data_IF_971337939290
#
_entry.id   IF_971337939290
#
_cell.length_a   1.000
_cell.length_b   1.000
_cell.length_c   1.000
_cell.angle_alpha   90.00
_cell.angle_beta   90.00
_cell.angle_gamma   90.00
#
_symmetry.space_group_name_H-M   'P 1'
#
loop_
_entity.id
_entity.type
_entity.pdbx_description
1 polymer ?
#
# COMPACT_ATOMS: atom_id res chain seq x y z
N UNK A 1 5.29 12.57 -21.11
CA UNK A 1 4.87 11.47 -20.68
C UNK A 1 5.00 10.30 -20.97
N UNK A 2 4.59 9.37 -19.71
CA UNK A 2 4.60 7.71 -20.30
C UNK A 2 4.34 7.45 -21.75
N UNK A 3 4.39 6.34 -21.83
CA UNK A 3 4.29 5.80 -23.22
C UNK A 3 2.84 5.08 -22.81
N UNK A 4 1.68 5.37 -23.65
CA UNK A 4 0.82 4.62 -22.98
C UNK A 4 0.63 2.99 -22.94
N UNK A 5 1.37 2.31 -23.64
CA UNK A 5 1.53 1.24 -23.22
C UNK A 5 2.35 0.89 -21.85
N UNK A 6 3.02 1.65 -21.63
CA UNK A 6 3.71 1.41 -19.99
C UNK A 6 2.65 1.31 -19.03
N UNK A 7 1.69 2.76 -19.04
CA UNK A 7 1.06 3.43 -18.17
C UNK A 7 0.37 2.42 -17.80
N UNK A 8 -0.66 1.75 -18.87
CA UNK A 8 -1.52 0.71 -18.74
C UNK A 8 -0.90 -0.48 -17.95
N UNK A 9 0.18 -0.87 -18.28
CA UNK A 9 0.62 -1.87 -17.86
C UNK A 9 0.92 -1.96 -16.62
N UNK A 10 1.64 -0.62 -15.91
CA UNK A 10 1.67 -0.16 -14.56
C UNK A 10 0.62 -0.17 -13.84
N UNK A 11 -0.76 0.35 -14.56
CA UNK A 11 -2.33 0.43 -13.80
C UNK A 11 -2.97 -1.09 -13.43
N UNK A 12 -2.07 -2.12 -14.78
CA UNK A 12 -2.38 -3.18 -14.41
C UNK A 12 -1.53 -4.37 -12.95
N UNK A 13 -0.42 -3.52 -13.07
CA UNK A 13 0.38 -4.35 -11.54
C UNK A 13 -0.27 -3.74 -10.39
N UNK A 14 -0.47 -1.90 -10.59
CA UNK A 14 -1.28 -2.23 -9.20
C UNK A 14 -2.31 -2.70 -8.94
N UNK A 15 -3.58 -2.32 -10.03
CA UNK A 15 -4.61 -3.42 -9.86
C UNK A 15 -4.71 -5.37 -9.04
N UNK A 16 -3.16 -5.62 -9.77
CA UNK A 16 -3.39 -6.90 -8.94
C UNK A 16 -2.62 -6.94 -7.73
N UNK A 17 -1.60 -6.23 -7.97
CA UNK A 17 -1.16 -5.45 -6.19
C UNK A 17 -2.13 -5.70 -5.16
N UNK A 18 -3.50 -4.50 -5.86
CA UNK A 18 -4.08 -4.29 -4.82
C UNK A 18 -5.02 -5.19 -4.11
N UNK A 19 -5.68 -6.69 -5.50
CA UNK A 19 -6.12 -7.46 -4.96
C UNK A 19 -5.57 -8.47 -3.51
N UNK A 20 -3.99 -8.61 -3.85
CA UNK A 20 -3.30 -8.78 -2.40
C UNK A 20 -3.22 -7.95 -1.07
N UNK A 21 -3.42 -6.48 -1.37
CA UNK A 21 -3.61 -5.85 -0.25
C UNK A 21 -4.41 -6.14 0.65
N UNK A 22 -6.14 -5.82 -0.49
CA UNK A 22 -7.07 -5.89 0.09
C UNK A 22 -7.38 -6.94 0.81
N UNK A 23 -6.63 -8.34 0.33
CA UNK A 23 -6.98 -9.58 1.35
C UNK A 23 -6.30 -9.34 2.79
N UNK A 24 -5.30 -8.30 3.13
CA UNK A 24 -5.02 -7.94 4.55
C UNK A 24 -6.11 -8.38 5.51
N UNK A 25 -7.13 -7.61 5.38
CA UNK A 25 -8.14 -7.81 6.61
C UNK A 25 -8.57 -8.71 6.84
N UNK A 26 -8.86 -10.12 5.96
CA UNK A 26 -8.96 -11.63 6.34
C UNK A 26 -7.80 -11.78 7.12
N UNK A 27 -6.51 -11.72 6.67
CA UNK A 27 -5.05 -12.81 7.55
C UNK A 27 -5.32 -11.78 8.91
N UNK A 28 -5.17 -10.38 8.91
CA UNK A 28 -5.71 -9.97 10.23
C UNK A 28 -6.77 -9.95 11.17
N UNK A 29 -7.93 -11.12 10.38
CA UNK A 29 -9.33 -11.18 11.33
C UNK A 29 -8.87 -12.25 11.77
N UNK A 30 -8.51 -12.98 10.99
CA UNK A 30 -7.74 -14.67 11.08
C UNK A 30 -6.90 -15.31 12.36
N UNK A 31 -5.88 -13.84 12.23
CA UNK A 31 -4.96 -14.03 13.48
C UNK A 31 -5.16 -13.56 14.88
N UNK A 32 -6.30 -12.38 14.31
CA UNK A 32 -7.34 -11.99 15.71
C UNK A 32 -6.11 -11.32 16.78
N UNK A 33 -6.44 -11.54 17.49
CA UNK A 33 -5.61 -10.71 19.53
C UNK A 33 -4.39 -12.02 19.76
N UNK A 34 -4.56 -13.08 19.28
CA UNK A 34 -3.72 -14.42 19.14
C UNK A 34 -1.76 -13.68 19.24
N UNK A 35 -1.74 -12.97 18.22
CA UNK A 35 -0.43 -12.31 18.63
C UNK A 35 -0.54 -10.45 18.36
N UNK A 36 0.78 -10.04 19.18
CA UNK A 36 0.82 -8.63 19.27
C UNK A 36 0.61 -7.92 18.08
N UNK A 37 1.36 -6.82 17.72
CA UNK A 37 0.54 -5.56 16.55
C UNK A 37 2.39 -6.19 16.15
N UNK A 38 3.10 -5.88 16.49
CA UNK A 38 4.79 -5.93 16.41
C UNK A 38 5.23 -6.95 16.01
N UNK A 39 4.76 -7.84 16.98
CA UNK A 39 5.36 -9.00 16.97
C UNK A 39 4.59 -10.01 15.21
N UNK A 40 3.61 -9.99 15.19
CA UNK A 40 2.99 -10.50 14.01
C UNK A 40 3.98 -9.79 12.60
N UNK A 41 4.30 -8.31 12.82
CA UNK A 41 4.66 -8.02 11.52
C UNK A 41 6.02 -8.29 11.20
N UNK A 42 6.67 -8.01 12.46
CA UNK A 42 8.51 -8.51 12.19
C UNK A 42 8.51 -10.40 12.06
N UNK A 43 7.85 -10.67 12.40
CA UNK A 43 7.28 -12.46 12.09
C UNK A 43 6.98 -12.66 10.77
N UNK A 44 6.24 -12.08 10.45
CA UNK A 44 5.88 -12.13 8.78
C UNK A 44 6.80 -11.46 7.88
N UNK A 45 7.56 -9.99 8.18
CA UNK A 45 8.79 -10.09 7.18
C UNK A 45 9.90 -10.73 7.50
N UNK A 46 10.03 -11.26 8.68
CA UNK A 46 11.38 -12.63 8.59
C UNK A 46 10.76 -13.83 7.71
N UNK A 47 9.55 -14.67 7.78
CA UNK A 47 9.00 -15.18 6.87
C UNK A 47 9.18 -14.66 4.97
N UNK A 48 8.56 -13.50 4.75
CA UNK A 48 9.05 -13.06 3.25
C UNK A 48 10.51 -13.09 3.04
N UNK A 49 11.82 -12.84 4.35
CA UNK A 49 12.91 -12.55 3.76
C UNK A 49 13.13 -14.33 3.63
N UNK A 50 13.10 -14.78 4.55
CA UNK A 50 13.28 -16.50 4.31
C UNK A 50 13.26 -16.85 2.82
N UNK A 51 12.44 -16.12 2.29
CA UNK A 51 11.64 -16.93 1.09
C UNK A 51 12.06 -15.87 -0.19
N UNK A 52 12.50 -14.80 -0.19
CA UNK A 52 13.20 -13.85 -1.25
C UNK A 52 14.40 -13.77 -1.80
N UNK A 53 15.27 -14.04 -0.30
CA UNK A 53 16.39 -13.56 0.12
C UNK A 53 17.00 -15.10 -0.92
N UNK A 54 16.93 -16.33 -0.77
CA UNK A 54 17.21 -17.16 -1.89
C UNK A 54 17.19 -17.51 -3.49
N UNK A 55 15.63 -16.59 -3.43
CA UNK A 55 15.14 -16.39 -4.96
C UNK A 55 16.20 -15.78 -5.46
N UNK A 56 16.35 -14.45 -4.64
CA UNK A 56 17.17 -13.29 -5.12
C UNK A 56 18.77 -13.74 -5.52
N UNK A 57 18.66 -14.24 -4.89
CA UNK A 57 20.63 -14.99 -4.65
C UNK A 57 20.53 -15.64 -5.88
N UNK A 58 19.85 -16.81 -5.81
CA UNK A 58 19.65 -18.07 -7.21
C UNK A 58 19.66 -17.41 -8.23
N UNK A 59 18.65 -15.89 -8.77
CA UNK A 59 18.39 -15.70 -10.14
C UNK A 59 19.33 -14.48 -10.19
N UNK A 60 20.47 -14.26 -9.24
CA UNK A 60 21.06 -13.31 -9.15
C UNK A 60 21.00 -11.55 -9.94
N UNK A 61 19.80 -11.67 -8.58
CA UNK A 61 18.90 -10.21 -8.66
C UNK A 61 19.50 -9.64 -7.89
N UNK A 62 20.21 -8.80 -7.31
CA UNK A 62 21.05 -8.21 -6.63
C UNK A 62 22.09 -8.09 -6.66
N UNK A 63 22.27 -6.67 -6.47
CA UNK A 63 23.21 -5.73 -7.51
C UNK A 63 23.55 -4.52 -6.18
N UNK A 64 24.89 -4.42 -6.28
CA UNK A 64 26.13 -3.32 -5.51
C UNK A 64 24.93 -1.92 -5.41
N UNK A 65 24.97 -1.42 -4.47
CA UNK A 65 24.10 -0.08 -4.04
C UNK A 65 24.91 1.34 -4.52
N UNK A 66 24.33 1.66 -5.42
CA UNK A 66 25.22 3.20 -6.18
C UNK A 66 25.16 3.92 -5.13
N UNK A 67 25.90 4.55 -4.44
CA UNK A 67 26.30 5.56 -3.35
C UNK A 67 25.44 6.89 -3.58
N UNK A 68 24.67 7.22 -4.69
CA UNK A 68 23.74 8.23 -5.04
C UNK A 68 22.48 7.79 -5.11
N UNK A 69 22.30 6.46 -5.07
CA UNK A 69 20.85 5.80 -4.70
C UNK A 69 20.16 5.73 -3.24
N UNK A 70 21.53 5.71 -2.58
CA UNK A 70 21.39 5.20 -1.14
C UNK A 70 20.17 6.02 -0.33
N UNK A 71 20.08 7.24 -0.76
CA UNK A 71 19.70 8.30 0.02
C UNK A 71 18.15 8.08 -0.17
N UNK A 72 17.90 7.98 -1.40
CA UNK A 72 16.70 7.00 -2.29
C UNK A 72 15.77 5.86 -1.55
N UNK A 73 16.85 5.38 -1.42
CA UNK A 73 16.48 3.72 -0.65
C UNK A 73 15.99 3.70 0.71
N UNK A 74 16.92 4.72 1.37
CA UNK A 74 16.78 5.22 2.93
C UNK A 74 15.52 5.47 2.94
N UNK A 75 15.40 6.62 2.25
CA UNK A 75 14.00 7.22 2.30
C UNK A 75 13.02 6.58 1.54
N UNK A 76 12.52 5.55 1.04
CA UNK A 76 11.68 4.33 0.72
C UNK A 76 11.55 3.62 1.51
N UNK A 77 12.29 3.02 1.62
CA UNK A 77 12.30 2.04 3.51
C UNK A 77 11.89 2.56 4.57
N UNK A 78 12.61 3.70 4.62
CA UNK A 78 12.41 4.28 6.17
C UNK A 78 10.73 4.71 6.01
N UNK A 79 10.48 5.30 4.75
CA UNK A 79 9.24 6.03 5.26
C UNK A 79 7.73 4.86 4.92
N UNK A 80 8.06 3.46 4.34
CA UNK A 80 7.51 2.36 4.56
C UNK A 80 7.79 1.65 6.25
N UNK A 81 8.77 1.51 6.53
CA UNK A 81 8.83 1.56 7.88
C UNK A 81 7.95 2.28 9.45
N UNK A 82 8.07 3.39 8.93
CA UNK A 82 7.71 4.24 9.70
C UNK A 82 5.69 4.57 9.81
N UNK A 83 5.46 4.40 8.54
CA UNK A 83 3.91 4.08 8.20
C UNK A 83 3.14 3.27 9.67
N UNK A 84 3.70 2.07 9.96
CA UNK A 84 2.71 1.33 10.77
C UNK A 84 2.28 1.29 12.35
N UNK A 85 3.46 2.38 12.97
CA UNK A 85 3.55 2.56 14.43
C UNK A 85 1.90 3.96 13.94
N UNK A 86 2.35 4.62 13.61
CA UNK A 86 1.40 6.07 13.95
C UNK A 86 0.10 5.49 13.09
N UNK A 87 -0.46 4.91 12.47
CA UNK A 87 -1.34 4.37 12.21
C UNK A 87 -2.16 2.56 12.93
N UNK A 88 -1.14 2.07 13.63
CA UNK A 88 -1.62 1.82 14.80
C UNK A 88 -1.94 2.38 15.92
N UNK A 89 -1.00 3.24 16.27
CA UNK A 89 -1.51 3.73 17.73
C UNK A 89 -3.17 5.14 16.96
N UNK A 90 -3.18 5.32 15.65
CA UNK A 90 -4.51 6.20 14.87
C UNK A 90 -5.52 5.48 15.00
N UNK A 91 -5.01 3.81 14.54
CA UNK A 91 -6.51 2.67 14.88
C UNK A 91 -6.81 2.48 16.28
N UNK A 92 -6.16 2.86 17.11
CA UNK A 92 -6.42 2.57 18.78
C UNK A 92 -7.47 3.24 19.28
N UNK A 93 -7.03 4.50 19.12
CA UNK A 93 -7.41 5.82 19.46
C UNK A 93 -8.79 6.20 18.76
N UNK A 94 -9.01 6.55 17.23
CA UNK A 94 -10.11 7.09 17.02
C UNK A 94 -10.50 5.67 15.95
N UNK A 95 -10.21 4.85 15.51
CA UNK A 95 -10.75 3.38 15.52
C UNK A 95 -10.44 3.28 13.81
N UNK A 96 -10.62 2.15 13.07
CA UNK A 96 -10.31 1.98 11.89
C UNK A 96 -10.65 2.65 10.92
N UNK A 97 -11.91 3.28 10.85
CA UNK A 97 -12.66 3.86 9.58
C UNK A 97 -12.21 5.64 9.44
N UNK A 98 -12.10 5.93 10.84
CA UNK A 98 -11.69 7.42 10.55
C UNK A 98 -10.25 7.44 9.96
N UNK A 99 -9.51 6.50 11.22
CA UNK A 99 -8.08 6.28 10.96
C UNK A 99 -7.62 6.20 9.49
N UNK A 100 -8.47 5.00 8.75
CA UNK A 100 -7.70 4.46 7.21
C UNK A 100 -7.93 5.91 6.24
N UNK A 101 -9.39 6.67 6.15
CA UNK A 101 -10.20 7.57 5.72
C UNK A 101 -8.69 8.28 5.60
N UNK A 102 -8.46 9.02 7.03
CA UNK A 102 -6.91 10.32 6.85
C UNK A 102 -5.98 9.46 6.56
N UNK A 103 -5.34 8.30 6.24
CA UNK A 103 -4.48 7.63 5.84
C UNK A 103 -4.19 7.26 4.56
N UNK A 104 -5.25 6.87 3.74
CA UNK A 104 -5.81 6.84 2.22
C UNK A 104 -5.72 8.20 1.40
N UNK A 105 -6.66 9.03 2.01
CA UNK A 105 -6.49 10.50 1.90
C UNK A 105 -5.27 11.40 1.64
N UNK A 106 -4.22 10.90 2.81
CA UNK A 106 -2.95 12.22 2.86
C UNK A 106 -2.09 10.65 2.10
N UNK A 107 -2.20 9.88 1.79
CA UNK A 107 -1.20 9.25 1.09
C UNK A 107 -1.45 9.39 -0.36
N UNK A 108 -2.67 9.31 -0.46
CA UNK A 108 -3.17 9.71 -2.37
C UNK A 108 -2.66 11.84 -2.88
N UNK A 109 -2.87 12.53 -1.66
CA UNK A 109 -2.39 13.79 -1.67
C UNK A 109 -1.12 14.40 -1.61
N UNK A 110 -0.45 13.15 -1.04
CA UNK A 110 1.46 13.35 -1.02
C UNK A 110 2.03 12.68 -2.30
N UNK A 111 1.31 11.77 -2.75
CA UNK A 111 1.38 10.92 -4.00
C UNK A 111 1.58 12.00 -5.33
N UNK A 112 0.33 12.80 -5.34
CA UNK A 112 0.40 13.69 -6.42
C UNK A 112 1.29 14.56 -6.05
N UNK A 113 1.06 15.48 -5.27
CA UNK A 113 2.46 16.31 -4.89
C UNK A 113 3.93 15.92 -4.82
N UNK A 114 4.31 14.91 -4.54
CA UNK A 114 5.38 14.03 -4.73
C UNK A 114 5.83 13.95 -6.12
N UNK A 115 4.76 13.45 -6.87
CA UNK A 115 4.69 13.22 -8.45
C UNK A 115 5.27 14.16 -8.97
N UNK A 116 4.36 15.57 -8.54
CA UNK A 116 4.70 16.65 -9.81
C UNK A 116 6.15 17.32 -9.43
N UNK A 117 6.45 17.39 -7.78
CA UNK A 117 7.44 17.91 -7.05
C UNK A 117 9.01 16.96 -8.13
N UNK A 118 9.21 15.61 -7.57
CA UNK A 118 10.16 14.80 -7.87
C UNK A 118 10.40 14.10 -9.27
N UNK A 119 8.72 14.31 -10.03
CA UNK A 119 8.98 13.63 -11.76
C UNK A 119 8.31 14.59 -12.56
N UNK A 120 7.82 16.00 -12.40
CA UNK A 120 7.59 16.57 -13.20
C UNK A 120 6.19 16.61 -13.77
N UNK A 121 5.40 15.43 -12.54
CA UNK A 121 4.39 14.90 -13.57
C UNK A 121 3.55 16.51 -13.51
N UNK A 122 2.29 16.64 -14.45
CA UNK A 122 1.39 17.87 -15.08
C UNK A 122 0.16 17.02 -14.49
N UNK A 123 -0.37 17.99 -13.42
CA UNK A 123 -1.68 18.43 -12.83
C UNK A 123 -2.61 18.62 -13.94
N UNK A 124 -3.48 17.89 -14.69
CA UNK A 124 -4.06 18.14 -15.84
C UNK A 124 -5.74 17.74 -14.87
N UNK A 125 -6.73 18.63 -15.87
CA UNK A 125 -8.14 18.49 -14.84
C UNK A 125 -8.69 17.17 -14.69
N UNK A 126 -8.49 15.99 -15.58
CA UNK A 126 -8.87 14.63 -15.21
C UNK A 126 -8.19 14.12 -13.95
N UNK A 127 -6.89 14.54 -13.75
CA UNK A 127 -6.34 13.99 -12.37
C UNK A 127 -6.97 14.44 -11.28
N UNK A 128 -7.44 16.23 -11.23
CA UNK A 128 -7.88 16.70 -10.58
C UNK A 128 -9.36 16.24 -9.99
N UNK A 129 -9.88 16.06 -10.94
CA UNK A 129 -11.40 15.24 -10.92
C UNK A 129 -11.35 13.73 -10.04
N UNK A 130 -10.41 13.24 -10.82
CA UNK A 130 -9.83 11.89 -10.47
C UNK A 130 -9.94 11.90 -8.80
N UNK A 131 -9.07 12.86 -8.03
CA UNK A 131 -8.58 13.25 -6.59
C UNK A 131 -9.73 13.69 -5.90
N UNK A 132 -10.57 14.21 -6.73
CA UNK A 132 -11.93 14.77 -5.82
C UNK A 132 -13.11 13.36 -5.62
N UNK A 133 -13.08 13.06 -7.07
CA UNK A 133 -13.77 11.64 -6.82
C UNK A 133 -13.32 10.51 -5.91
N UNK A 134 -12.18 10.34 -5.39
CA UNK A 134 -11.58 9.70 -4.64
C UNK A 134 -11.54 10.08 -3.47
N UNK A 135 -11.85 11.13 -2.62
CA UNK A 135 -11.29 11.70 -1.98
C UNK A 135 -12.79 11.62 -1.07
N UNK A 136 -13.87 12.01 -2.06
CA UNK A 136 -15.69 11.85 -1.32
C UNK A 136 -16.19 10.30 -1.71
N UNK A 137 -15.27 9.22 -2.75
CA UNK A 137 -15.48 7.82 -2.09
C UNK A 137 -15.06 7.59 -0.84
N UNK A 138 -14.03 7.85 -0.52
CA UNK A 138 -13.02 7.61 0.86
C UNK A 138 -14.43 8.52 2.18
N UNK A 139 -14.77 9.12 2.13
CA UNK A 139 -15.30 9.27 3.01
C UNK A 139 -17.23 8.85 3.11
N UNK A 140 -17.27 8.85 2.08
CA UNK A 140 -18.68 7.90 1.59
C UNK A 140 -18.38 6.59 2.29
N UNK A 141 -16.88 6.01 2.07
CA UNK A 141 -17.04 4.85 2.64
C UNK A 141 -16.78 4.42 4.37
N UNK A 142 -15.84 5.46 4.43
CA UNK A 142 -15.30 5.53 6.17
C UNK A 142 -15.89 7.02 6.88
N UNK A 143 -16.53 6.84 7.27
CA UNK A 143 -16.94 8.00 8.25
C UNK A 143 -16.03 8.43 8.89
N UNK A 144 -16.10 10.00 8.87
CA UNK A 144 -15.26 10.61 9.21
C UNK A 144 -16.00 11.11 11.10
N UNK A 145 -15.58 10.51 11.68
CA UNK A 145 -16.16 11.04 12.99
C UNK A 145 -14.98 10.65 14.46
N UNK A 146 -14.71 12.08 14.45
CA UNK A 146 -13.72 12.75 15.32
C UNK A 146 -14.10 13.46 16.93
N UNK A 147 -14.10 12.26 17.72
CA UNK A 147 -14.32 13.41 19.03
C UNK A 147 -13.65 14.30 19.72
N UNK A 148 -13.56 14.91 20.37
CA UNK A 148 -12.84 16.05 21.22
C UNK A 148 -11.74 15.57 21.92
N UNK A 149 -10.09 16.02 21.68
CA UNK A 149 -9.25 15.53 22.09
C UNK A 149 -8.40 14.37 21.40
N UNK A 150 -9.09 13.79 19.85
CA UNK A 150 -8.54 12.69 19.45
C UNK A 150 -7.76 14.03 18.23
N UNK A 151 -7.20 14.60 18.06
CA UNK A 151 -6.29 15.45 17.02
C UNK A 151 -5.25 14.98 16.86
N UNK A 152 -4.22 14.58 17.86
CA UNK A 152 -2.96 13.77 17.95
C UNK A 152 -2.98 12.46 17.07
N UNK A 153 -4.23 11.42 17.17
CA UNK A 153 -4.46 10.59 16.52
C UNK A 153 -4.96 10.65 15.20
N UNK A 154 -5.61 12.10 14.89
CA UNK A 154 -5.77 12.10 13.45
C UNK A 154 -4.61 12.55 12.61
N UNK A 155 -3.83 13.31 13.54
CA UNK A 155 -2.14 13.59 13.06
C UNK A 155 -1.31 12.36 12.78
N UNK A 156 -1.35 11.50 13.46
CA UNK A 156 -0.93 10.40 13.50
C UNK A 156 -1.44 9.60 12.05
N UNK A 157 -2.37 9.27 11.54
CA UNK A 157 -3.40 8.65 10.51
C UNK A 157 -2.54 9.24 9.57
N UNK A 158 -2.24 10.57 9.47
CA UNK A 158 -2.05 11.73 8.40
C UNK A 158 -0.83 11.75 8.19
N UNK A 159 0.30 11.37 9.42
CA UNK A 159 1.42 11.53 9.47
C UNK A 159 2.12 9.95 8.67
N UNK A 160 1.25 9.05 9.00
CA UNK A 160 1.33 7.67 8.16
C UNK A 160 0.66 7.01 6.60
N UNK A 161 -0.14 7.82 6.41
CA UNK A 161 -0.45 8.23 4.78
C UNK A 161 0.27 9.01 4.02
N UNK A 162 0.94 10.09 4.90
CA UNK A 162 2.31 11.05 4.21
C UNK A 162 3.39 10.35 3.68
N UNK A 163 3.38 9.41 4.92
CA UNK A 163 4.82 8.75 4.90
C UNK A 163 4.86 7.40 3.57
N UNK A 164 3.87 7.04 4.01
CA UNK A 164 3.08 5.86 2.93
C UNK A 164 2.76 6.11 1.17
N UNK A 165 2.71 8.02 0.66
CA UNK A 165 2.71 8.24 0.00
C UNK A 165 4.21 8.51 -0.71
N UNK A 166 5.17 9.03 0.23
CA UNK A 166 6.46 8.83 -0.14
C UNK A 166 6.74 8.13 -0.39
N UNK A 167 6.56 6.59 0.39
CA UNK A 167 7.23 5.36 0.13
C UNK A 167 7.05 4.62 -1.47
N UNK A 168 5.66 4.88 -1.78
CA UNK A 168 5.25 4.61 -2.90
C UNK A 168 5.91 5.39 -4.37
N UNK A 169 5.92 7.07 -3.95
CA UNK A 169 6.48 7.77 -4.96
C UNK A 169 7.95 7.50 -5.58
N UNK A 170 8.61 6.94 -4.45
CA UNK A 170 9.97 7.20 -4.30
C UNK A 170 10.41 5.70 -4.62
N UNK A 171 9.57 4.35 -4.36
CA UNK A 171 9.51 3.23 -5.09
C UNK A 171 9.79 3.46 -6.48
N UNK A 172 9.39 4.75 -7.57
CA UNK A 172 9.76 5.16 -8.88
C UNK A 172 10.76 5.32 -9.56
N UNK A 173 11.66 6.00 -7.99
CA UNK A 173 12.86 6.52 -8.41
C UNK A 173 13.80 5.67 -8.21
N UNK A 174 13.73 4.20 -7.67
CA UNK A 174 14.74 3.46 -7.62
C UNK A 174 14.36 1.97 -8.16
N UNK A 175 13.05 1.93 -8.86
CA UNK A 175 12.39 1.02 -9.39
C UNK A 175 13.40 1.15 -10.56
N UNK A 176 14.21 1.43 -11.48
CA UNK A 176 14.51 1.82 -12.43
C UNK A 176 16.01 1.22 -12.29
N UNK A 177 16.53 1.18 -11.32
CA UNK A 177 17.81 0.33 -11.16
C UNK A 177 17.97 -0.26 -10.68
N UNK A 178 17.19 -1.17 -9.71
CA UNK A 178 17.10 -2.00 -8.74
C UNK A 178 15.88 -3.55 -9.07
N UNK A 179 16.07 -4.36 -9.26
CA UNK A 179 15.13 -5.45 -9.12
C UNK A 179 14.11 -5.40 -8.24
N UNK A 180 12.84 -5.58 -8.25
CA UNK A 180 11.74 -5.60 -7.21
C UNK A 180 11.99 -6.47 -6.18
N UNK A 181 12.61 -7.66 -6.63
CA UNK A 181 13.19 -8.59 -5.42
C UNK A 181 14.27 -7.93 -4.37
N UNK A 182 14.87 -7.17 -4.97
CA UNK A 182 16.06 -6.41 -3.98
C UNK A 182 15.37 -5.47 -3.25
N UNK A 183 15.13 -4.45 -3.89
CA UNK A 183 13.88 -3.06 -3.44
C UNK A 183 12.88 -4.28 -2.20
N UNK A 184 12.37 -5.23 -2.59
CA UNK A 184 11.31 -6.20 -1.50
C UNK A 184 12.41 -6.34 -0.45
N UNK A 185 13.79 -7.31 -0.75
CA UNK A 185 14.66 -7.16 0.56
C UNK A 185 14.56 -6.18 1.16
N UNK A 186 14.93 -5.16 0.47
CA UNK A 186 15.57 -3.53 1.24
C UNK A 186 13.98 -3.28 2.51
N UNK A 187 13.09 -3.18 1.90
CA UNK A 187 11.67 -2.71 2.66
C UNK A 187 11.39 -4.05 4.11
N UNK A 188 11.27 -5.49 3.35
CA UNK A 188 11.02 -6.23 4.49
C UNK A 188 12.12 -6.54 5.37
N UNK A 189 13.46 -6.24 5.18
CA UNK A 189 14.33 -5.85 6.07
C UNK A 189 14.10 -4.82 7.32
N UNK A 190 14.12 -3.78 6.55
CA UNK A 190 13.90 -2.31 8.01
C UNK A 190 12.85 -2.90 8.60
N UNK A 191 11.53 -3.54 7.71
CA UNK A 191 10.25 -3.29 8.30
C UNK A 191 10.97 -4.57 9.58
N UNK A 192 11.02 -5.86 9.40
CA UNK A 192 11.96 -6.57 10.36
C UNK A 192 12.51 -6.25 11.79
N UNK A 193 13.95 -5.32 11.07
CA UNK A 193 14.45 -4.75 12.25
C UNK A 193 13.61 -3.76 13.16
N UNK A 194 13.09 -2.95 12.48
CA UNK A 194 12.19 -1.60 13.19
C UNK A 194 11.49 -2.32 14.05
N UNK A 195 10.34 -3.21 13.65
CA UNK A 195 9.40 -4.24 14.27
C UNK A 195 9.29 -4.96 15.37
N UNK A 196 10.98 -5.74 15.09
CA UNK A 196 11.19 -6.38 15.92
C UNK A 196 12.05 -5.28 17.51
N UNK A 197 12.53 -4.41 16.86
CA UNK A 197 13.06 -3.14 18.29
C UNK A 197 12.09 -2.87 19.18
N UNK A 198 10.72 -2.34 17.73
CA UNK A 198 9.35 -1.96 18.65
C UNK A 198 8.56 -2.74 19.63
N UNK A 199 8.37 -4.29 18.82
CA UNK A 199 7.52 -5.60 19.72
C UNK A 199 8.54 -5.81 21.12
N UNK A 200 10.11 -5.38 21.20
CA UNK A 200 10.70 -5.65 22.48
C UNK A 200 10.58 -4.36 22.86
N UNK A 201 10.84 -3.35 23.02
CA UNK A 201 10.38 -1.83 23.51
C UNK A 201 9.25 -1.98 24.39
N UNK A 202 8.18 -2.02 23.52
CA UNK A 202 6.95 -2.13 24.09
C UNK A 202 6.47 -3.12 24.79
N UNK A 203 7.41 -4.32 24.97
CA UNK A 203 7.59 -5.31 25.76
C UNK A 203 6.18 -6.65 25.27
N UNK A 204 5.93 -6.65 24.17
CA UNK A 204 5.05 -7.80 23.45
C UNK A 204 5.44 -9.07 23.97
N UNK A 205 3.91 -10.06 24.27
CA UNK A 205 4.80 -11.54 24.30
C UNK A 205 5.10 -12.30 23.13
N UNK A 206 6.30 -13.16 22.75
CA UNK A 206 6.20 -13.68 21.60
C UNK A 206 5.94 -15.02 21.49
N UNK A 207 4.66 -15.58 21.16
CA UNK A 207 4.04 -16.88 21.28
C UNK A 207 4.82 -18.00 20.37
N UNK A 208 4.83 -18.77 20.80
CA UNK A 208 6.33 -19.82 20.15
C UNK A 208 5.23 -19.99 18.75
N UNK A 209 5.61 -20.29 17.53
CA UNK A 209 5.55 -21.15 16.57
C UNK A 209 4.67 -22.33 16.95
N UNK A 210 3.09 -22.61 15.95
CA UNK A 210 2.47 -23.69 16.13
C UNK A 210 1.45 -24.01 15.03
N UNK A 211 1.15 -25.37 14.88
CA UNK A 211 0.13 -25.29 13.62
C UNK A 211 -1.18 -25.09 13.68
N UNK A 212 -1.62 -23.50 13.84
CA UNK A 212 -3.26 -23.56 14.43
C UNK A 212 -3.37 -22.08 13.24
N UNK A 213 -4.73 -21.82 13.19
CA UNK A 213 -5.22 -20.79 12.46
C UNK A 213 -4.19 -19.52 12.51
N UNK A 214 -3.82 -18.88 13.86
CA UNK A 214 -3.34 -17.79 13.59
C UNK A 214 -1.86 -17.63 12.80
N UNK A 215 -1.16 -18.56 13.20
CA UNK A 215 -0.02 -19.16 12.58
C UNK A 215 0.05 -19.37 11.19
N UNK A 216 -1.39 -20.04 10.12
CA UNK A 216 -1.57 -20.02 9.01
C UNK A 216 -1.90 -19.03 8.85
N UNK A 217 -2.81 -18.04 9.34
CA UNK A 217 -2.53 -16.99 8.77
C UNK A 217 -1.96 -15.91 8.71
N UNK A 218 -0.53 -15.66 9.28
CA UNK A 218 0.70 -15.20 9.35
C UNK A 218 1.23 -15.36 7.91
N UNK A 219 1.48 -16.71 7.74
CA UNK A 219 2.10 -17.03 6.79
C UNK A 219 1.29 -16.86 5.78
N UNK A 220 -0.10 -17.05 5.64
CA UNK A 220 -1.12 -16.53 4.25
C UNK A 220 -0.99 -15.21 4.07
N UNK A 221 -0.54 -14.14 5.60
CA UNK A 221 -0.36 -12.50 5.07
C UNK A 221 0.86 -12.53 4.06
N UNK A 222 2.20 -13.17 4.52
CA UNK A 222 3.30 -13.23 4.13
C UNK A 222 3.01 -13.39 2.94
N UNK A 223 3.09 -14.07 2.61
CA UNK A 223 2.32 -14.55 1.16
C UNK A 223 1.67 -13.51 -0.01
N UNK A 224 0.84 -13.18 0.87
CA UNK A 224 -0.12 -12.13 0.14
C UNK A 224 0.73 -10.97 0.16
N UNK A 225 1.45 -10.29 1.31
CA UNK A 225 2.26 -9.02 1.44
C UNK A 225 3.75 -9.05 -0.01
N UNK A 226 3.60 -10.81 0.10
CA UNK A 226 5.13 -10.76 -0.93
C UNK A 226 4.69 -10.57 -2.34
N UNK A 227 3.69 -11.11 -2.56
CA UNK A 227 2.94 -10.69 -4.07
C UNK A 227 2.46 -9.16 -3.85
N UNK A 228 2.38 -8.87 -3.37
CA UNK A 228 1.72 -7.14 -3.36
C UNK A 228 2.91 -6.62 -3.94
N UNK A 229 3.62 -6.54 -2.53
CA UNK A 229 5.13 -5.75 -2.70
C UNK A 229 5.71 -5.81 -3.93
N UNK A 230 6.11 -6.82 -4.29
CA UNK A 230 6.51 -7.16 -5.87
C UNK A 230 5.89 -6.87 -6.87
N UNK A 231 4.30 -7.08 -7.27
CA UNK A 231 3.58 -5.95 -7.81
C UNK A 231 3.36 -4.74 -8.28
N UNK A 232 3.71 -4.01 -6.58
CA UNK A 232 3.38 -2.96 -6.38
C UNK A 232 4.44 -2.50 -6.86
N UNK A 233 5.65 -2.55 -6.65
CA UNK A 233 6.96 -2.06 -7.09
C UNK A 233 7.26 -1.88 -8.78
N UNK A 234 6.83 -3.23 -9.20
CA UNK A 234 6.63 -3.13 -11.03
C UNK A 234 5.43 -2.40 -11.35
N UNK A 235 4.11 -2.13 -10.84
CA UNK A 235 3.52 -1.23 -11.16
C UNK A 235 3.93 0.72 -11.06
N UNK A 236 4.52 0.93 -10.01
CA UNK A 236 5.30 1.64 -9.61
C UNK A 236 6.04 2.56 -10.96
N UNK A 237 7.14 1.58 -11.13
CA UNK A 237 8.39 1.24 -12.12
C UNK A 237 7.82 2.30 -13.95
N UNK A 238 6.42 1.58 -13.84
CA UNK A 238 5.86 1.82 -15.23
C UNK A 238 4.57 2.80 -15.21
N UNK A 239 4.25 3.07 -14.01
CA UNK A 239 2.93 4.19 -14.02
C UNK A 239 3.34 5.87 -13.31
N UNK A 240 2.52 7.00 -13.79
CA UNK A 240 2.78 7.87 -12.97
C UNK A 240 2.09 7.69 -11.24
N UNK A 241 2.89 8.10 -10.22
CA UNK A 241 2.84 8.16 -9.20
C UNK A 241 1.36 8.25 -8.74
N UNK A 242 0.91 9.42 -9.10
CA UNK A 242 -0.38 10.02 -9.10
C UNK A 242 -1.57 9.29 -9.91
N UNK A 243 -1.20 8.39 -10.54
CA UNK A 243 -2.52 7.45 -11.17
C UNK A 243 -1.95 5.80 -10.29
N UNK A 244 -1.31 5.68 -10.36
CA UNK A 244 -1.20 4.89 -9.64
C UNK A 244 -1.54 4.36 -8.07
N UNK A 245 -1.35 5.60 -7.38
CA UNK A 245 -1.96 6.24 -6.23
C UNK A 245 -3.48 6.13 -5.97
N UNK A 246 -3.96 6.14 -7.53
CA UNK A 246 -5.59 6.11 -7.31
C UNK A 246 -5.98 4.87 -7.94
N UNK A 247 -5.02 4.30 -8.30
CA UNK A 247 -5.59 2.54 -9.11
C UNK A 247 -4.93 1.92 -7.86
N UNK A 248 -4.57 2.12 -7.09
CA UNK A 248 -3.53 1.50 -5.32
C UNK A 248 -5.16 1.72 -4.64
N UNK A 249 -5.59 2.29 -4.26
CA UNK A 249 -7.05 2.51 -3.74
C UNK A 249 -8.59 1.34 -3.78
N UNK A 250 -8.54 0.53 -5.33
CA UNK A 250 -8.74 -0.66 -5.58
C UNK A 250 -8.77 -1.60 -4.50
N UNK A 251 -8.08 -1.39 -3.55
CA UNK A 251 -7.46 -2.80 -2.43
C UNK A 251 -8.69 -2.53 -1.65
N UNK A 252 -9.26 -1.39 -1.20
CA UNK A 252 -10.20 -1.16 -0.18
C UNK A 252 -11.36 -1.70 -1.08
N UNK A 253 -11.72 -1.84 -1.97
CA UNK A 253 -12.97 -2.39 -2.35
C UNK A 253 -12.39 -3.78 -2.77
N UNK A 254 -11.29 -4.32 -2.70
CA UNK A 254 -11.43 -5.79 -2.69
C UNK A 254 -11.45 -6.15 -1.21
N UNK A 255 -11.19 -5.06 -0.21
CA UNK A 255 -11.06 -5.57 0.87
C UNK A 255 -12.71 -5.81 1.17
N UNK A 256 -13.12 -4.76 0.86
CA UNK A 256 -15.05 -5.03 0.72
C UNK A 256 -15.50 -6.50 0.64
N UNK A 257 -14.94 -6.15 -0.30
CA UNK A 257 -15.45 -7.66 -1.21
C UNK A 257 -15.18 -8.83 -0.18
N UNK A 258 -13.75 -9.05 0.22
CA UNK A 258 -13.63 -10.24 0.81
C UNK A 258 -14.63 -10.12 2.37
N UNK A 259 -14.68 -9.24 2.74
CA UNK A 259 -15.31 -8.83 3.92
C UNK A 259 -16.92 -9.56 4.14
N UNK A 260 -17.25 -9.00 2.48
CA UNK A 260 -18.99 -9.56 2.26
C UNK A 260 -18.43 -11.21 2.59
N UNK A 261 -17.96 -11.37 1.50
CA UNK A 261 -17.78 -12.92 1.38
C UNK A 261 -16.96 -14.01 2.30
N UNK A 262 -15.99 -13.43 2.96
CA UNK A 262 -15.49 -14.70 4.23
C UNK A 262 -16.39 -14.10 5.29
N UNK A 263 -16.83 -13.02 5.75
CA UNK A 263 -17.16 -12.25 6.84
C UNK A 263 -18.54 -11.93 6.82
N UNK A 264 -19.40 -12.43 5.83
CA UNK A 264 -20.73 -11.81 5.40
C UNK A 264 -21.19 -9.95 6.11
N UNK A 265 -19.88 -9.27 5.67
CA UNK A 265 -20.39 -8.09 5.99
C UNK A 265 -21.39 -7.57 5.13
N UNK A 266 -22.35 -6.67 5.41
CA UNK A 266 -23.70 -6.24 5.22
C UNK A 266 -22.60 -4.71 4.55
N UNK A 267 -23.13 -4.86 3.17
CA UNK A 267 -23.03 -3.06 2.61
C UNK A 267 -23.47 -2.19 2.47
N UNK A 268 -23.77 -0.68 3.51
CA UNK A 268 -24.67 0.17 3.02
C UNK A 268 -24.66 0.81 1.60
N UNK A 269 -25.29 1.53 1.35
CA UNK A 269 -25.87 2.35 0.01
C UNK A 269 -24.38 3.26 -0.31
N UNK A 270 -24.50 3.70 1.00
CA UNK A 270 -23.14 4.94 1.10
C UNK A 270 -21.50 4.20 0.67
N UNK A 271 -21.21 3.21 0.99
CA UNK A 271 -20.42 2.35 0.81
C UNK A 271 -20.28 1.82 -0.76
N UNK A 272 -21.37 1.29 -1.62
CA UNK A 272 -21.61 0.93 -2.55
C UNK A 272 -21.28 2.55 -3.48
N UNK A 273 -21.75 3.50 -3.01
CA UNK A 273 -21.57 4.40 -4.46
C UNK A 273 -19.90 5.20 -3.79
N UNK A 274 -19.11 5.03 -2.72
CA UNK A 274 -18.35 5.28 -2.21
C UNK A 274 -16.91 4.72 -3.54
N UNK A 275 -17.64 3.25 -3.46
CA UNK A 275 -16.99 2.29 -4.01
C UNK A 275 -16.97 2.22 -5.69
N UNK A 276 -18.03 2.96 -6.11
CA UNK A 276 -18.20 3.22 -7.67
C UNK A 276 -17.39 4.81 -7.74
N UNK A 277 -17.35 5.55 -7.18
CA UNK A 277 -16.63 6.46 -7.08
C UNK A 277 -15.18 6.23 -7.53
N UNK A 278 -14.67 5.50 -6.21
CA UNK A 278 -13.18 5.37 -6.68
C UNK A 278 -12.59 4.61 -7.92
N UNK A 279 -13.51 3.51 -8.18
CA UNK A 279 -13.64 3.15 -9.81
C UNK A 279 -13.29 4.10 -10.65
N UNK A 280 -14.62 4.98 -10.35
CA UNK A 280 -14.54 5.56 -11.43
C UNK A 280 -13.12 6.81 -11.62
N UNK A 281 -12.58 6.75 -10.50
CA UNK A 281 -11.43 8.06 -10.87
C UNK A 281 -10.35 6.91 -11.03
N UNK A 282 -10.27 5.47 -10.93
CA UNK A 282 -9.04 4.90 -11.60
C UNK A 282 -9.34 4.64 -12.87
N UNK A 283 -10.65 5.00 -13.29
CA UNK A 283 -10.90 4.57 -14.94
C UNK A 283 -10.59 5.54 -15.26
N UNK A 284 -11.10 6.79 -15.03
CA UNK A 284 -11.10 8.46 -15.46
C UNK A 284 -9.34 8.75 -15.72
N UNK A 285 -8.41 8.26 -14.81
CA UNK A 285 -7.25 8.77 -14.41
C UNK A 285 -6.38 8.21 -16.30
N UNK A 286 -6.76 6.85 -16.42
CA UNK A 286 -6.28 5.46 -17.49
C UNK A 286 -7.11 5.80 -18.56
N UNK A 287 -8.38 7.06 -18.90
CA UNK A 287 -8.90 7.01 -20.62
C UNK A 287 -8.58 6.86 -21.40
N UNK A 288 -7.51 8.38 -21.26
CA UNK A 288 -6.64 8.48 -22.19
C UNK A 288 -5.83 7.20 -22.97
N UNK A 289 -4.55 6.52 -22.10
CA UNK A 289 -3.74 5.33 -22.55
C UNK A 289 -4.79 4.44 -23.14
N UNK A 290 -6.10 3.75 -22.30
CA UNK A 290 -7.09 3.24 -22.93
C UNK A 290 -7.56 3.48 -24.45
N UNK A 291 -7.64 4.90 -24.39
CA UNK A 291 -8.18 5.31 -25.48
C UNK A 291 -6.89 5.09 -27.19
N UNK A 292 -5.68 5.34 -26.91
CA UNK A 292 -4.80 5.03 -27.24
C UNK A 292 -4.21 3.85 -27.86
N UNK A 293 -4.64 3.04 -26.64
CA UNK A 293 -4.41 1.46 -26.85
C UNK A 293 -5.25 1.16 -27.52
N UNK A 294 -6.31 1.90 -27.78
CA UNK A 294 -7.71 0.40 -28.73
C UNK A 294 -7.84 0.78 -30.14
N UNK A 295 -7.14 2.08 -30.03
CA UNK A 295 -6.96 2.42 -31.89
C UNK A 295 -5.98 2.07 -32.61
N UNK A 296 -4.46 1.87 -31.53
CA UNK A 296 -3.40 1.03 -32.11
C UNK A 296 -3.63 -0.62 -32.45
N UNK A 297 -4.79 -0.88 -31.83
CA UNK A 297 -5.12 -2.56 -32.12
C UNK A 297 -5.64 -2.78 -33.42
N UNK A 298 -6.27 -1.44 -33.63
CA UNK A 298 -7.28 -1.27 -35.12
C UNK A 298 -6.85 -0.91 -36.36
N UNK A 299 -5.40 -1.18 -36.40
CA UNK A 299 -4.42 -1.21 -36.87
C UNK A 299 -3.40 -1.63 -37.32
#
# INVERSE_FOLDING_TARGET
MLDANKQLKGSFYILLSSLFFGSYGVWARLIGTSLDNFFQVWTRSLLILIIIVPIALLTKQIKSIDKKDIKWIALYTGAGAFTVAPIFYAYNIIGIGPSTLLFYASLTIISYLSGMISFGEKMTWIKIIALILTIIGLLLIFNLSLAKGTLLAALAAIIAGSAAGIEVTFTKKVSNSYSPLQLSIFTWAVIFVSHLILSKVVGEIWTPVSLNLPWLAVAGYAVSSLFAFFLVILGYKFSEPSIASIVGLLEIIFAIVFGVLFFSEILSASIIIGCLLIIAAAILTNIKDLTLFLKKQKY
#
